data_IF_584994311298
#
_entry.id   IF_584994311298
#
_cell.length_a   1.000
_cell.length_b   1.000
_cell.length_c   1.000
_cell.angle_alpha   90.00
_cell.angle_beta   90.00
_cell.angle_gamma   90.00
#
_symmetry.space_group_name_H-M   'P 1'
#
loop_
_entity.id
_entity.type
_entity.pdbx_description
1 polymer ?
#
# COMPACT_ATOMS: atom_id res chain seq x y z
N UNK A 1 58.73 1.18 20.09
CA UNK A 1 58.46 0.42 18.68
C UNK A 1 57.55 -0.27 19.10
N UNK A 2 56.58 -0.66 20.24
CA UNK A 2 55.53 -1.47 20.50
C UNK A 2 54.23 -0.73 20.14
N UNK A 3 53.97 0.52 20.01
CA UNK A 3 52.68 1.58 20.17
C UNK A 3 52.28 1.43 18.35
N UNK A 4 53.01 1.44 17.63
CA UNK A 4 52.42 1.66 15.84
C UNK A 4 52.08 0.39 15.83
N UNK A 5 52.61 -0.68 16.24
CA UNK A 5 52.20 -2.00 15.86
C UNK A 5 50.24 -2.41 16.05
N UNK A 6 50.56 -2.18 17.51
CA UNK A 6 48.92 -1.63 18.02
C UNK A 6 47.96 -1.54 17.49
N UNK A 7 48.46 0.18 17.35
CA UNK A 7 47.61 0.94 16.14
C UNK A 7 47.05 0.79 14.88
N UNK A 8 47.92 -0.62 14.14
CA UNK A 8 47.98 -0.76 12.84
C UNK A 8 46.85 -1.88 13.07
N UNK A 9 46.77 -2.80 14.02
CA UNK A 9 46.28 -4.01 14.51
C UNK A 9 45.32 -3.11 14.98
N UNK A 10 44.82 -2.45 15.54
CA UNK A 10 43.28 -1.99 15.66
C UNK A 10 42.66 -0.89 14.23
N UNK A 11 43.34 -0.81 14.24
CA UNK A 11 43.11 0.00 12.67
C UNK A 11 42.41 -1.39 11.63
N UNK A 12 43.06 -2.32 11.42
CA UNK A 12 42.53 -3.64 10.98
C UNK A 12 41.14 -4.36 11.29
N UNK A 13 41.39 -4.18 12.84
CA UNK A 13 40.01 -4.54 13.43
C UNK A 13 39.23 -4.27 13.02
N UNK A 14 39.65 -2.68 12.90
CA UNK A 14 37.85 -1.70 13.06
C UNK A 14 37.39 -1.68 10.78
N UNK A 15 38.61 -1.83 10.21
CA UNK A 15 38.20 -2.33 8.94
C UNK A 15 37.09 -3.49 8.63
N UNK A 16 37.94 -4.52 9.60
CA UNK A 16 37.49 -6.04 9.64
C UNK A 16 36.00 -5.74 10.09
N UNK A 17 35.72 -4.98 11.32
CA UNK A 17 34.21 -5.07 11.84
C UNK A 17 33.41 -4.27 10.60
N UNK A 18 33.96 -3.52 9.93
CA UNK A 18 32.36 -2.46 8.70
C UNK A 18 32.54 -3.33 7.37
N UNK A 19 33.57 -4.26 7.48
CA UNK A 19 33.29 -5.37 5.92
C UNK A 19 32.15 -6.24 6.41
N UNK A 20 32.21 -6.71 7.37
CA UNK A 20 31.03 -7.71 7.96
C UNK A 20 29.58 -7.28 8.31
N UNK A 21 29.48 -6.25 7.23
CA UNK A 21 28.30 -5.53 7.45
C UNK A 21 27.24 -5.40 6.00
N UNK A 22 28.00 -5.84 5.08
CA UNK A 22 27.87 -5.60 3.45
C UNK A 22 27.41 -6.68 3.01
N UNK A 23 26.75 -7.95 3.63
CA UNK A 23 25.82 -9.07 3.15
C UNK A 23 25.43 -9.51 4.29
N UNK A 24 23.80 -8.95 4.39
CA UNK A 24 22.64 -8.72 4.57
C UNK A 24 22.30 -9.80 3.06
N UNK A 25 21.85 -11.65 3.27
CA UNK A 25 21.50 -12.04 2.44
C UNK A 25 19.87 -11.69 2.61
N UNK A 26 19.73 -11.25 1.33
CA UNK A 26 17.78 -10.65 1.08
C UNK A 26 17.19 -12.32 1.12
N UNK A 27 16.76 -12.71 2.37
CA UNK A 27 14.96 -13.13 2.42
C UNK A 27 13.87 -13.56 1.39
N UNK A 28 14.14 -14.31 0.40
CA UNK A 28 12.95 -14.24 -0.42
C UNK A 28 11.61 -14.57 0.76
N UNK A 29 10.49 -13.36 0.14
CA UNK A 29 9.44 -13.06 0.57
C UNK A 29 8.43 -14.11 0.47
N UNK A 30 7.95 -14.36 1.17
CA UNK A 30 6.56 -15.80 0.75
C UNK A 30 6.05 -15.08 0.25
N UNK A 31 4.55 -15.67 -0.70
CA UNK A 31 3.65 -14.78 -1.64
C UNK A 31 2.80 -14.36 -0.27
N UNK A 32 1.64 -14.04 -0.14
CA UNK A 32 0.49 -13.89 0.20
C UNK A 32 -0.32 -15.12 -0.41
N UNK A 33 -1.36 -15.41 0.64
CA UNK A 33 -2.24 -16.41 0.73
C UNK A 33 -3.08 -16.19 -0.79
N UNK A 34 -3.76 -15.00 -0.60
CA UNK A 34 -4.68 -14.52 -1.60
C UNK A 34 -4.05 -14.35 -3.09
N UNK A 35 -3.10 -14.33 -3.12
CA UNK A 35 -2.74 -13.95 -4.78
C UNK A 35 -3.11 -14.79 -5.81
N UNK A 36 -3.74 -14.52 -7.00
CA UNK A 36 -4.29 -14.94 -7.96
C UNK A 36 -3.75 -15.10 -9.14
N UNK A 37 -3.60 -15.70 -9.98
CA UNK A 37 -2.65 -15.91 -11.30
C UNK A 37 -3.69 -14.67 -12.47
N UNK A 38 -3.24 -14.91 -13.28
CA UNK A 38 -3.07 -13.78 -14.61
C UNK A 38 -3.97 -14.11 -15.28
N UNK A 39 -4.90 -15.19 -15.64
CA UNK A 39 -5.96 -15.61 -16.44
C UNK A 39 -6.79 -15.41 -15.12
N UNK A 40 -7.35 -15.77 -13.88
CA UNK A 40 -8.10 -15.12 -12.85
C UNK A 40 -8.48 -13.58 -13.26
N UNK A 41 -7.14 -13.24 -12.97
CA UNK A 41 -7.62 -11.63 -12.95
C UNK A 41 -8.28 -10.97 -14.37
N UNK A 42 -7.76 -11.81 -15.34
CA UNK A 42 -8.69 -11.41 -16.87
C UNK A 42 -9.88 -11.72 -16.85
N UNK A 43 -10.20 -13.21 -16.44
CA UNK A 43 -11.40 -13.36 -16.09
C UNK A 43 -12.82 -12.56 -15.53
N UNK A 44 -12.16 -11.73 -14.21
CA UNK A 44 -12.66 -11.11 -13.39
C UNK A 44 -12.83 -9.16 -14.20
N UNK A 45 -11.84 -9.16 -14.80
CA UNK A 45 -11.94 -7.91 -15.85
C UNK A 45 -12.89 -7.92 -16.92
N UNK A 46 -13.00 -9.05 -17.38
CA UNK A 46 -13.98 -9.53 -18.50
C UNK A 46 -15.66 -8.88 -18.47
N UNK A 47 -15.51 -9.73 -16.85
CA UNK A 47 -16.94 -9.76 -16.41
C UNK A 47 -17.26 -8.41 -15.99
N UNK A 48 -16.53 -7.53 -15.22
CA UNK A 48 -16.76 -6.13 -15.06
C UNK A 48 -16.86 -5.42 -16.22
N UNK A 49 -16.26 -5.39 -17.41
CA UNK A 49 -16.26 -4.89 -18.87
C UNK A 49 -17.27 -4.96 -19.28
N UNK A 50 -18.12 -6.38 -19.13
CA UNK A 50 -19.18 -6.89 -19.53
C UNK A 50 -20.32 -6.43 -18.71
N UNK A 51 -20.18 -6.36 -17.76
CA UNK A 51 -21.40 -5.96 -16.59
C UNK A 51 -21.52 -4.58 -16.09
N UNK A 52 -20.20 -4.02 -15.17
CA UNK A 52 -20.34 -3.23 -14.55
C UNK A 52 -20.10 -1.25 -15.40
N UNK A 53 -19.28 -1.82 -16.31
CA UNK A 53 -18.22 -0.62 -17.14
C UNK A 53 -20.05 -0.46 -18.55
N UNK A 54 -20.51 -1.44 -19.22
CA UNK A 54 -21.89 -1.03 -19.75
C UNK A 54 -22.92 -0.43 -19.13
N UNK A 55 -23.18 -0.98 -17.68
CA UNK A 55 -24.24 -0.20 -17.19
C UNK A 55 -23.87 1.41 -16.90
N UNK A 56 -22.67 1.36 -16.09
CA UNK A 56 -22.06 3.06 -15.76
C UNK A 56 -21.58 3.85 -17.63
N UNK A 57 -21.51 3.63 -18.71
CA UNK A 57 -21.38 4.21 -20.12
C UNK A 57 -23.08 4.44 -20.39
N UNK A 58 -23.82 3.35 -20.09
CA UNK A 58 -25.38 3.92 -20.58
C UNK A 58 -25.35 4.98 -19.70
N UNK A 59 -25.38 4.58 -18.61
CA UNK A 59 -26.15 5.64 -17.61
C UNK A 59 -25.62 7.29 -17.60
N UNK A 60 -24.34 7.09 -18.15
CA UNK A 60 -23.26 8.42 -17.15
C UNK A 60 -22.60 8.91 -18.94
N UNK A 61 -22.91 8.31 -20.01
CA UNK A 61 -22.69 8.29 -20.96
C UNK A 61 -21.18 8.79 -21.11
N UNK A 62 -20.29 7.90 -20.32
CA UNK A 62 -18.41 8.10 -20.59
C UNK A 62 -17.94 6.72 -20.46
N UNK A 63 -17.09 6.60 -20.90
CA UNK A 63 -16.26 5.48 -21.18
C UNK A 63 -15.72 5.31 -19.54
N UNK A 64 -16.06 5.09 -18.76
CA UNK A 64 -15.31 5.18 -17.34
C UNK A 64 -13.58 4.67 -16.85
N UNK A 65 -13.44 5.47 -15.99
CA UNK A 65 -11.75 4.74 -15.63
C UNK A 65 -12.39 2.96 -14.81
N UNK A 66 -11.61 1.60 -15.43
CA UNK A 66 -11.83 0.72 -14.56
C UNK A 66 -10.55 0.21 -14.19
N UNK A 67 -9.70 0.78 -14.41
CA UNK A 67 -8.26 0.33 -13.81
C UNK A 67 -7.31 2.11 -13.44
N UNK A 68 -6.60 1.45 -12.12
CA UNK A 68 -6.38 2.47 -10.98
C UNK A 68 -4.50 2.17 -11.06
N UNK A 69 -3.38 2.61 -11.39
CA UNK A 69 -2.30 2.26 -11.34
C UNK A 69 -1.69 3.28 -10.29
N UNK A 70 -0.81 2.88 -9.02
CA UNK A 70 -0.06 3.49 -8.09
C UNK A 70 1.27 2.73 -8.57
N UNK A 71 2.23 3.84 -8.58
CA UNK A 71 3.57 3.61 -8.67
C UNK A 71 3.97 3.03 -7.31
N UNK A 72 5.28 1.84 -7.72
CA UNK A 72 5.62 1.45 -6.24
C UNK A 72 6.44 2.28 -5.19
N UNK A 73 6.85 3.10 -5.96
CA UNK A 73 7.78 3.61 -5.00
C UNK A 73 6.62 4.92 -3.69
N UNK A 74 5.49 5.01 -4.52
CA UNK A 74 4.86 6.44 -3.75
C UNK A 74 3.67 5.54 -3.04
N UNK A 75 3.51 4.01 -3.38
CA UNK A 75 2.57 3.17 -2.62
C UNK A 75 3.35 2.94 -1.35
N UNK A 76 4.83 2.49 -1.26
CA UNK A 76 5.43 2.02 -0.49
C UNK A 76 5.94 3.40 0.55
N UNK A 77 5.91 3.99 0.24
CA UNK A 77 6.10 5.33 0.78
C UNK A 77 4.68 5.84 1.92
N UNK A 78 3.56 5.64 1.26
CA UNK A 78 2.46 5.92 1.65
C UNK A 78 2.24 4.93 3.10
N UNK A 79 2.53 3.44 2.56
CA UNK A 79 2.47 2.63 3.71
C UNK A 79 3.11 2.80 4.88
N UNK A 80 4.54 3.59 4.70
CA UNK A 80 5.73 3.28 5.60
C UNK A 80 5.09 5.10 6.69
N UNK A 81 4.38 5.91 5.99
CA UNK A 81 3.53 6.88 6.75
C UNK A 81 2.44 6.68 7.47
N UNK A 82 1.93 5.35 7.14
CA UNK A 82 0.35 5.00 7.99
C UNK A 82 1.07 4.55 8.92
N UNK A 83 2.17 3.41 8.71
CA UNK A 83 2.83 2.57 9.84
C UNK A 83 3.77 3.37 11.19
N UNK A 84 3.87 4.97 10.41
CA UNK A 84 4.30 5.71 11.72
C UNK A 84 3.37 6.10 12.39
N UNK A 85 2.11 7.08 11.04
CA UNK A 85 1.58 7.58 12.14
C UNK A 85 0.37 7.21 13.03
N UNK A 86 -0.10 5.79 12.62
CA UNK A 86 -0.69 4.78 12.83
C UNK A 86 -0.12 4.32 14.54
N UNK A 87 0.88 4.36 14.46
CA UNK A 87 1.67 3.52 15.86
C UNK A 87 2.06 5.06 16.81
N UNK A 88 2.40 5.96 16.48
CA UNK A 88 1.82 7.16 16.99
C UNK A 88 0.32 7.38 18.17
N UNK A 89 -0.52 7.40 17.13
CA UNK A 89 -1.85 7.53 17.34
C UNK A 89 -2.15 6.30 18.09
N UNK A 90 -1.22 5.34 18.60
CA UNK A 90 -1.94 4.32 19.53
C UNK A 90 -2.81 2.97 18.68
N UNK A 91 -2.23 2.78 17.21
CA UNK A 91 -3.51 1.97 16.51
C UNK A 91 -2.54 0.23 16.63
N UNK A 92 -3.17 -0.53 15.78
CA UNK A 92 -2.37 -1.69 16.00
C UNK A 92 -3.14 -2.62 14.57
N UNK A 93 -3.03 -3.54 14.59
CA UNK A 93 -3.51 -4.60 13.13
C UNK A 93 -3.53 -3.61 11.87
N UNK A 94 -2.74 -2.71 11.70
CA UNK A 94 -3.05 -1.99 10.40
C UNK A 94 -3.36 -2.54 9.18
N UNK A 95 -4.13 -1.84 8.18
CA UNK A 95 -4.63 -2.53 7.55
C UNK A 95 -5.08 -1.13 6.28
N UNK A 96 -5.37 -1.54 5.22
CA UNK A 96 -5.29 -0.70 3.89
C UNK A 96 -7.18 -1.08 3.57
N UNK A 97 -7.90 0.19 3.60
CA UNK A 97 -9.31 -0.08 2.41
C UNK A 97 -9.18 0.46 1.39
N UNK A 98 -9.53 0.17 0.08
CA UNK A 98 -9.57 0.98 -1.01
C UNK A 98 -10.99 1.53 -1.19
N UNK A 99 -11.69 2.67 -1.47
CA UNK A 99 -12.59 3.18 -1.63
C UNK A 99 -12.90 3.54 -3.08
N UNK A 100 -13.81 2.75 -3.75
CA UNK A 100 -14.16 3.79 -5.23
C UNK A 100 -14.43 5.20 -4.73
N UNK A 101 -14.60 5.84 -5.64
CA UNK A 101 -14.57 7.83 -5.73
C UNK A 101 -15.47 7.91 -7.02
N UNK A 102 -15.68 9.30 -7.05
CA UNK A 102 -16.02 10.07 -8.40
C UNK A 102 -15.19 11.32 -8.13
N UNK A 103 -14.54 11.83 -9.29
CA UNK A 103 -14.37 13.35 -9.23
C UNK A 103 -15.54 14.08 -9.72
N UNK A 104 -16.16 15.35 -8.96
CA UNK A 104 -16.70 15.98 -9.25
C UNK A 104 -16.51 16.73 -10.46
N UNK A 105 -17.99 17.00 -11.35
CA UNK A 105 -17.83 17.64 -12.90
C UNK A 105 -16.89 19.09 -12.63
N UNK A 106 -15.94 19.23 -11.94
CA UNK A 106 -15.38 20.42 -11.96
C UNK A 106 -13.85 20.48 -12.45
N UNK A 107 -13.72 21.68 -13.06
CA UNK A 107 -12.17 21.10 -13.76
C UNK A 107 -11.08 21.90 -12.55
N UNK A 108 -10.79 21.69 -11.87
CA UNK A 108 -10.26 21.78 -10.16
C UNK A 108 -9.75 20.35 -10.22
N UNK A 109 -10.09 19.45 -10.50
CA UNK A 109 -9.99 18.10 -10.06
C UNK A 109 -9.10 17.51 -11.33
N UNK A 110 -8.52 16.33 -11.41
CA UNK A 110 -7.84 15.73 -12.28
C UNK A 110 -8.29 15.22 -13.27
N UNK A 111 -9.39 14.78 -13.09
CA UNK A 111 -10.19 13.94 -13.96
C UNK A 111 -12.11 13.84 -13.84
N UNK A 112 -12.33 15.22 -14.05
CA UNK A 112 -13.53 15.38 -13.80
C UNK A 112 -14.85 14.71 -14.04
N UNK A 113 -15.44 14.50 -13.21
CA UNK A 113 -16.57 13.23 -13.75
C UNK A 113 -16.46 11.87 -14.04
N UNK A 114 -15.08 11.31 -13.38
CA UNK A 114 -14.82 10.19 -14.01
C UNK A 114 -14.43 9.82 -12.48
N UNK A 115 -14.49 7.92 -12.27
CA UNK A 115 -14.50 7.51 -11.07
C UNK A 115 -12.20 7.43 -10.96
N UNK A 116 -12.43 7.09 -9.71
CA UNK A 116 -10.82 7.43 -8.44
C UNK A 116 -11.14 6.37 -8.02
N UNK A 117 -10.05 5.67 -7.17
CA UNK A 117 -9.92 4.74 -6.16
C UNK A 117 -8.99 5.95 -5.38
N UNK A 118 -9.46 5.31 -3.78
CA UNK A 118 -8.44 6.10 -2.71
C UNK A 118 -8.09 4.95 -1.70
N UNK A 119 -6.90 4.82 -1.10
CA UNK A 119 -6.44 4.46 0.24
C UNK A 119 -6.64 4.91 0.82
N UNK A 120 -7.35 4.37 2.30
CA UNK A 120 -7.54 4.89 3.35
C UNK A 120 -7.42 3.97 4.75
N UNK A 121 -6.21 4.07 5.48
CA UNK A 121 -5.55 3.39 6.29
C UNK A 121 -6.96 2.91 7.39
N UNK A 122 -6.39 1.15 8.04
CA UNK A 122 -7.06 0.77 9.21
C UNK A 122 -6.06 0.61 10.02
N UNK A 123 -7.45 0.16 11.26
CA UNK A 123 -6.58 -0.64 12.84
C UNK A 123 -7.40 -0.25 13.30
N UNK A 124 -7.13 -1.02 15.03
CA UNK A 124 -7.52 -0.99 15.63
C UNK A 124 -7.11 -0.35 17.08
N UNK A 125 -7.53 0.89 17.91
CA UNK A 125 -7.27 1.12 19.14
C UNK A 125 -6.67 0.30 19.83
N UNK A 126 -5.48 0.80 20.69
CA UNK A 126 -4.89 0.09 21.48
C UNK A 126 -5.45 0.58 22.68
N UNK A 127 -6.48 -0.57 23.36
CA UNK A 127 -7.16 -0.61 24.73
C UNK A 127 -6.17 -0.71 25.71
N UNK A 128 -6.26 0.12 26.58
CA UNK A 128 -5.13 0.11 28.27
C UNK A 128 -5.72 -1.53 28.62
N UNK A 129 -4.60 -2.01 29.00
CA UNK A 129 -5.02 -3.50 29.67
C UNK A 129 -5.52 -3.98 30.83
N UNK A 130 -6.50 -2.96 30.94
CA UNK A 130 -7.94 -3.75 31.86
C UNK A 130 -8.82 -4.34 31.50
N UNK A 131 -8.72 -4.49 30.05
CA UNK A 131 -9.97 -5.47 29.42
C UNK A 131 -9.77 -7.12 29.31
N UNK A 132 -10.10 -7.80 30.39
CA UNK A 132 -9.61 -9.35 30.35
C UNK A 132 -11.10 -9.82 29.33
N UNK A 133 -10.71 -9.52 27.89
CA UNK A 133 -11.63 -10.13 26.80
C UNK A 133 -10.54 -11.12 26.11
N UNK A 134 -10.53 -12.51 25.67
CA UNK A 134 -9.70 -12.71 24.95
C UNK A 134 -9.50 -12.56 23.53
N UNK A 135 -8.70 -12.05 22.57
CA UNK A 135 -9.03 -11.54 21.87
C UNK A 135 -8.99 -12.60 20.62
N UNK A 136 -9.86 -12.90 20.03
CA UNK A 136 -10.11 -13.75 19.01
C UNK A 136 -9.82 -12.59 17.75
N UNK A 137 -8.61 -12.72 17.17
CA UNK A 137 -8.63 -12.20 15.92
C UNK A 137 -8.75 -11.36 15.44
N UNK A 138 -8.82 -9.85 15.63
CA UNK A 138 -9.00 -8.48 15.89
C UNK A 138 -8.45 -7.94 14.44
N UNK A 139 -9.07 -8.26 13.32
CA UNK A 139 -8.82 -7.58 12.16
C UNK A 139 -8.58 -6.26 12.20
N UNK A 140 -8.05 -5.10 12.30
CA UNK A 140 -8.02 -3.80 12.22
C UNK A 140 -8.87 -3.53 11.12
N UNK A 141 -10.22 -2.84 11.23
CA UNK A 141 -11.25 -3.18 10.01
C UNK A 141 -11.93 -1.33 10.26
N UNK A 142 -11.30 -0.63 11.29
CA UNK A 142 -11.87 0.55 11.44
C UNK A 142 -11.23 1.62 10.66
N UNK A 143 -11.23 2.40 10.02
CA UNK A 143 -11.01 3.63 9.35
C UNK A 143 -10.41 4.48 10.56
N UNK A 144 -8.56 4.70 10.35
CA UNK A 144 -7.78 5.84 10.86
C UNK A 144 -8.09 7.24 9.74
N UNK A 145 -8.98 7.64 10.85
CA UNK A 145 -9.65 9.26 9.72
C UNK A 145 -8.50 10.26 10.36
N UNK A 146 -7.97 9.70 11.08
CA UNK A 146 -6.65 11.20 11.74
C UNK A 146 -5.33 10.99 10.57
N UNK A 147 -5.59 10.25 10.04
CA UNK A 147 -4.29 9.97 8.97
C UNK A 147 -5.02 10.06 7.68
N UNK A 148 -4.27 10.96 6.40
CA UNK A 148 -4.94 11.47 5.23
C UNK A 148 -4.98 9.98 4.30
N UNK A 149 -5.75 10.03 3.83
CA UNK A 149 -6.06 9.10 2.54
C UNK A 149 -5.19 9.14 1.21
N UNK A 150 -4.30 8.16 0.49
CA UNK A 150 -3.85 8.40 -0.32
C UNK A 150 -4.58 7.97 -1.86
N UNK A 151 -4.78 9.39 -2.30
CA UNK A 151 -5.49 8.96 -4.02
C UNK A 151 -4.24 9.46 -4.66
N UNK A 152 -4.01 8.83 -6.16
CA UNK A 152 -3.45 9.05 -6.93
C UNK A 152 -3.34 7.53 -8.37
N UNK A 153 -4.15 6.78 -8.62
CA UNK A 153 -4.32 6.25 -9.66
C UNK A 153 -3.82 6.92 -10.89
N UNK A 154 -3.24 6.92 -11.76
CA UNK A 154 -3.16 7.46 -12.68
C UNK A 154 -4.29 6.32 -13.59
N UNK A 155 -5.36 6.56 -13.82
CA UNK A 155 -6.41 5.75 -14.45
C UNK A 155 -5.60 5.12 -16.16
N UNK A 156 -5.24 4.49 -16.92
CA UNK A 156 -4.99 4.63 -18.21
C UNK A 156 -6.09 5.10 -18.62
N UNK A 157 -6.11 6.10 -19.85
CA UNK A 157 -6.91 6.99 -20.87
C UNK A 157 -6.31 6.51 -21.94
N UNK A 158 -6.95 5.72 -23.21
CA UNK A 158 -8.00 4.18 -22.54
C UNK A 158 -7.57 3.61 -21.09
N UNK A 159 -8.53 2.66 -21.04
CA UNK A 159 -7.79 2.11 -19.96
C UNK A 159 -7.31 0.71 -20.40
N UNK A 160 -6.08 -0.07 -19.85
CA UNK A 160 -5.79 -0.64 -20.46
C UNK A 160 -6.18 -2.61 -20.16
N UNK A 161 -6.17 -3.30 -21.14
CA UNK A 161 -6.62 -4.71 -20.57
C UNK A 161 -5.77 -5.66 -20.17
N UNK A 162 -6.04 -6.14 -19.15
CA UNK A 162 -5.07 -7.01 -18.60
C UNK A 162 -5.11 -8.52 -19.71
N UNK A 163 -3.95 -7.92 -20.53
CA UNK A 163 -3.29 -9.00 -21.27
C UNK A 163 -1.88 -10.18 -21.19
#
# INVERSE_FOLDING_TARGET
MKTKSNQKLAIILLIMALFFQSCEEKKKVKPPKQIIDYEYANTLEEEYKKTRSVAIREYLQIDDAREFWFDLKGLKQYIKFVEQEAKELGYENLGIRIYNGAYPKDDRYPDPGYSTVFLVPTGNKTHSKASFLPITTAVGDDNITNIPAYNYGHAGRPPKDVD
#
